data_IF_375762219181
#
_entry.id   IF_375762219181
#
_cell.length_a   1.000
_cell.length_b   1.000
_cell.length_c   1.000
_cell.angle_alpha   90.00
_cell.angle_beta   90.00
_cell.angle_gamma   90.00
#
_symmetry.space_group_name_H-M   'P 1'
#
loop_
_entity.id
_entity.type
_entity.pdbx_description
1 polymer ?
#
# COMPACT_ATOMS: atom_id res chain seq x y z
N UNK A 1 -20.52 8.67 -5.21
CA UNK A 1 -19.45 7.74 -5.70
C UNK A 1 -18.98 7.83 -4.12
N UNK A 2 -18.08 8.93 -4.48
CA UNK A 2 -16.58 8.74 -3.33
C UNK A 2 -17.54 8.42 -1.61
N UNK A 3 -18.56 8.60 -1.48
CA UNK A 3 -18.71 8.37 -0.14
C UNK A 3 -19.01 6.61 -0.28
N UNK A 4 -19.56 6.08 -0.94
CA UNK A 4 -19.97 4.80 -0.74
C UNK A 4 -18.19 3.88 -0.86
N UNK A 5 -17.31 4.68 -1.16
CA UNK A 5 -15.84 3.74 -1.80
C UNK A 5 -15.01 3.93 -0.42
N UNK A 6 -15.98 4.96 0.54
CA UNK A 6 -14.98 5.12 2.00
C UNK A 6 -15.53 3.89 2.78
N UNK A 7 -16.78 3.64 2.47
CA UNK A 7 -17.67 2.90 3.79
C UNK A 7 -17.07 1.99 4.14
N UNK A 8 -16.33 0.98 3.12
CA UNK A 8 -15.74 -0.28 3.67
C UNK A 8 -14.56 -0.15 4.93
N UNK A 9 -13.64 1.17 4.14
CA UNK A 9 -12.75 1.53 4.79
C UNK A 9 -13.35 2.00 6.56
N UNK A 10 -14.06 2.85 6.37
CA UNK A 10 -14.92 2.98 7.80
C UNK A 10 -15.22 2.00 8.73
N UNK A 11 -16.14 1.23 8.01
CA UNK A 11 -16.87 -0.09 8.37
C UNK A 11 -15.82 -1.11 9.18
N UNK A 12 -14.51 -1.29 8.82
CA UNK A 12 -13.61 -2.25 9.03
C UNK A 12 -11.89 -1.72 9.80
N UNK A 13 -11.42 -0.81 9.85
CA UNK A 13 -10.49 0.11 10.40
C UNK A 13 -11.24 1.35 11.54
N UNK A 14 -12.55 2.19 10.97
CA UNK A 14 -12.59 2.96 11.36
C UNK A 14 -13.95 3.09 12.96
N UNK A 15 -14.46 2.03 12.36
CA UNK A 15 -15.98 1.76 13.26
C UNK A 15 -16.03 2.21 14.76
N UNK A 16 -14.78 0.76 15.28
CA UNK A 16 -14.66 0.81 16.99
C UNK A 16 -13.96 2.71 16.91
N UNK A 17 -13.27 2.70 16.67
CA UNK A 17 -12.81 4.29 16.87
C UNK A 17 -13.44 5.45 17.13
N UNK A 18 -14.40 5.33 16.07
CA UNK A 18 -15.31 6.63 16.20
C UNK A 18 -16.49 6.21 17.01
N UNK A 19 -16.95 4.88 17.06
CA UNK A 19 -18.30 4.72 17.98
C UNK A 19 -17.98 4.42 19.33
N UNK A 20 -16.73 3.93 19.86
CA UNK A 20 -16.07 3.86 21.01
C UNK A 20 -15.42 5.16 21.72
N UNK A 21 -14.64 5.56 21.08
CA UNK A 21 -13.51 6.45 21.42
C UNK A 21 -14.14 8.34 21.63
N UNK A 22 -15.26 8.03 20.40
CA UNK A 22 -15.79 9.32 20.05
C UNK A 22 -17.29 9.49 20.62
N UNK A 23 -17.83 8.52 20.35
CA UNK A 23 -19.04 8.59 20.57
C UNK A 23 -19.11 8.03 22.16
N UNK A 24 -18.61 7.19 22.45
CA UNK A 24 -18.56 6.43 23.86
C UNK A 24 -19.57 5.31 24.17
N UNK A 25 -19.70 4.72 22.80
CA UNK A 25 -21.28 3.86 22.90
C UNK A 25 -21.20 2.65 23.34
N UNK A 26 -19.72 2.26 23.59
CA UNK A 26 -19.44 0.76 24.16
C UNK A 26 -19.87 -0.16 22.93
N UNK A 27 -19.69 -0.08 21.84
CA UNK A 27 -20.12 -1.08 20.70
C UNK A 27 -19.31 -1.86 20.84
N UNK A 28 -19.23 -3.44 20.87
CA UNK A 28 -18.17 -4.31 20.68
C UNK A 28 -18.62 -4.66 19.03
N UNK A 29 -17.29 -4.41 18.30
CA UNK A 29 -17.64 -5.23 16.93
C UNK A 29 -17.04 -6.54 16.72
N UNK A 30 -17.89 -7.85 16.19
CA UNK A 30 -17.15 -8.82 15.91
C UNK A 30 -15.93 -8.92 15.52
N UNK A 31 -14.85 -9.52 15.92
CA UNK A 31 -13.80 -9.62 14.92
C UNK A 31 -13.16 -10.10 13.78
N UNK A 32 -13.76 -8.68 13.01
CA UNK A 32 -13.58 -9.27 11.33
C UNK A 32 -12.54 -9.03 11.01
N UNK A 33 -11.64 -9.91 10.13
CA UNK A 33 -10.67 -9.83 9.31
C UNK A 33 -10.30 -8.61 9.20
N UNK A 34 -9.26 -7.43 8.36
CA UNK A 34 -9.06 -6.26 7.86
C UNK A 34 -8.37 -7.19 6.84
N UNK A 35 -9.33 -6.77 5.77
CA UNK A 35 -8.83 -7.08 4.37
C UNK A 35 -7.36 -6.64 4.16
N UNK A 36 -5.97 -7.01 3.98
CA UNK A 36 -4.70 -6.50 3.48
C UNK A 36 -5.36 -5.69 2.73
N UNK A 37 -4.24 -4.59 2.68
CA UNK A 37 -3.70 -3.31 1.45
C UNK A 37 -5.30 -2.65 1.24
N UNK A 38 -6.81 -2.54 2.34
CA UNK A 38 -7.91 -2.00 2.05
C UNK A 38 -7.67 -0.81 2.16
N UNK A 39 -6.66 0.09 3.10
CA UNK A 39 -6.79 1.62 2.65
C UNK A 39 -6.19 1.85 1.61
N UNK A 40 -4.97 1.25 0.61
CA UNK A 40 -4.26 1.39 -0.66
C UNK A 40 -5.28 1.08 -1.57
N UNK A 41 -6.24 -0.05 -1.68
CA UNK A 41 -7.15 0.02 -2.46
C UNK A 41 -8.16 1.07 -2.38
N UNK A 42 -8.86 1.33 -1.30
CA UNK A 42 -9.98 2.73 -1.12
C UNK A 42 -9.43 3.60 -2.10
N UNK A 43 -7.93 4.22 -1.47
CA UNK A 43 -7.14 5.55 -2.38
C UNK A 43 -6.57 5.20 -3.88
N UNK A 44 -6.15 3.92 -3.92
CA UNK A 44 -6.40 4.05 -5.43
C UNK A 44 -7.65 3.65 -6.48
N UNK A 45 -8.95 3.50 -5.51
CA UNK A 45 -9.97 3.69 -6.42
C UNK A 45 -10.99 5.12 -6.75
N UNK A 46 -10.71 6.05 -5.37
CA UNK A 46 -10.45 7.46 -5.31
C UNK A 46 -10.27 7.97 -6.47
N UNK A 47 -8.17 7.66 -6.65
CA UNK A 47 -7.35 8.21 -7.26
C UNK A 47 -8.34 7.97 -8.30
N UNK A 48 -8.53 6.84 -9.38
CA UNK A 48 -9.16 6.58 -10.43
C UNK A 48 -10.71 8.01 -10.66
N UNK A 49 -11.52 7.52 -9.48
CA UNK A 49 -12.08 8.58 -10.10
C UNK A 49 -12.34 10.03 -10.01
N UNK A 50 -11.22 10.51 -9.37
CA UNK A 50 -10.80 11.95 -9.18
C UNK A 50 -9.96 12.03 -10.90
N UNK A 51 -8.85 11.35 -11.36
CA UNK A 51 -8.20 11.56 -12.34
C UNK A 51 -9.96 11.73 -13.28
N UNK A 52 -10.25 10.81 -13.66
CA UNK A 52 -11.56 10.68 -14.28
C UNK A 52 -12.45 11.85 -14.32
N UNK A 53 -12.54 12.19 -13.55
CA UNK A 53 -13.71 13.79 -13.31
C UNK A 53 -12.51 14.94 -13.52
N UNK A 54 -11.48 14.81 -13.41
CA UNK A 54 -10.54 16.08 -13.68
C UNK A 54 -10.38 16.12 -15.23
N UNK A 55 -10.51 14.93 -16.01
CA UNK A 55 -10.09 14.44 -17.14
C UNK A 55 -11.36 13.87 -18.05
N UNK A 56 -11.88 14.71 -18.28
CA UNK A 56 -13.86 14.21 -18.49
C UNK A 56 -13.56 13.43 -20.23
N UNK A 57 -12.79 14.26 -21.10
CA UNK A 57 -11.97 13.38 -22.16
C UNK A 57 -11.83 12.05 -22.72
N UNK A 58 -11.67 11.15 -21.92
CA UNK A 58 -11.77 9.43 -22.21
C UNK A 58 -12.85 8.95 -20.71
N UNK A 59 -13.79 8.94 -21.25
CA UNK A 59 -14.60 8.09 -20.24
C UNK A 59 -14.03 6.59 -20.25
N UNK A 60 -13.79 6.22 -18.98
CA UNK A 60 -13.10 4.58 -19.12
C UNK A 60 -14.33 3.75 -19.06
N UNK A 61 -13.97 2.73 -19.68
CA UNK A 61 -14.84 1.60 -19.64
C UNK A 61 -15.26 0.98 -18.53
N UNK A 62 -15.80 -0.05 -18.12
CA UNK A 62 -16.09 -0.52 -16.82
C UNK A 62 -14.93 -1.68 -16.50
N UNK A 63 -14.05 -1.92 -17.40
CA UNK A 63 -12.85 -3.13 -17.68
C UNK A 63 -11.72 -2.67 -17.81
N UNK A 64 -11.41 -0.92 -17.83
CA UNK A 64 -10.51 -0.22 -17.57
C UNK A 64 -10.41 0.55 -15.96
N UNK A 65 -11.57 0.56 -15.61
CA UNK A 65 -11.90 0.25 -14.10
C UNK A 65 -11.11 -0.99 -13.06
N UNK A 66 -11.87 -1.99 -14.05
CA UNK A 66 -11.44 -3.09 -13.01
C UNK A 66 -9.92 -3.46 -13.09
N UNK A 67 -9.30 -3.75 -14.72
CA UNK A 67 -7.73 -3.62 -14.80
C UNK A 67 -6.95 -2.62 -13.76
N UNK A 68 -7.25 -1.52 -13.80
CA UNK A 68 -7.21 -0.59 -12.94
C UNK A 68 -6.92 -0.95 -11.47
N UNK A 69 -8.02 -1.13 -10.75
CA UNK A 69 -8.34 -1.56 -9.52
C UNK A 69 -7.52 -3.46 -8.87
N UNK A 70 -7.34 -3.95 -9.84
CA UNK A 70 -6.95 -5.52 -10.17
C UNK A 70 -5.53 -5.84 -10.42
N UNK A 71 -5.20 -4.63 -10.56
CA UNK A 71 -3.59 -4.61 -11.13
C UNK A 71 -2.85 -5.39 -9.96
N UNK A 72 -2.40 -6.24 -9.33
CA UNK A 72 -1.86 -7.11 -8.03
C UNK A 72 -0.63 -6.50 -7.77
N UNK A 73 0.32 -6.01 -8.63
CA UNK A 73 1.72 -5.25 -8.18
C UNK A 73 1.67 -3.80 -7.08
N UNK A 74 -0.05 -3.67 -7.18
CA UNK A 74 0.25 -2.08 -6.46
C UNK A 74 -0.95 -2.44 -5.39
N UNK A 75 -2.11 -3.95 -5.08
CA UNK A 75 -2.99 -3.73 -4.24
C UNK A 75 -2.57 -3.83 -2.75
N UNK A 76 -1.61 -4.56 -2.81
CA UNK A 76 -0.92 -4.17 -1.48
C UNK A 76 -0.30 -2.91 -0.12
N UNK A 77 0.39 -2.55 -0.74
CA UNK A 77 1.40 -1.23 -0.71
C UNK A 77 1.97 -0.43 -2.12
N UNK A 78 1.97 -0.94 -3.19
CA UNK A 78 2.54 -0.09 -4.54
C UNK A 78 2.09 1.00 -4.42
N UNK A 79 3.38 1.77 -5.40
CA UNK A 79 3.37 3.24 -5.27
C UNK A 79 1.47 3.43 -6.25
N UNK A 80 0.93 4.35 -5.83
CA UNK A 80 -0.23 4.95 -6.38
C UNK A 80 -0.48 5.52 -7.93
N UNK A 81 -0.34 4.95 -9.16
CA UNK A 81 0.09 4.91 -10.27
C UNK A 81 -1.45 6.18 -10.79
N UNK A 82 -1.09 7.39 -11.73
CA UNK A 82 -2.41 7.64 -12.14
C UNK A 82 -3.21 6.50 -13.56
N UNK A 83 -4.15 6.74 -13.06
CA UNK A 83 -4.98 6.01 -14.24
C UNK A 83 -4.12 6.35 -15.75
N UNK A 84 -3.70 7.94 -16.12
CA UNK A 84 -3.71 8.22 -17.28
C UNK A 84 -1.76 7.47 -18.05
N UNK A 85 -0.93 6.79 -16.95
CA UNK A 85 0.27 6.12 -17.11
C UNK A 85 0.14 4.51 -17.09
N UNK A 86 -1.12 4.15 -16.54
CA UNK A 86 -1.12 2.70 -15.94
C UNK A 86 -2.19 1.68 -17.19
N UNK A 87 -3.14 3.01 -17.80
CA UNK A 87 -3.81 1.96 -18.29
C UNK A 87 -3.36 1.88 -19.98
N UNK A 88 -2.22 2.43 -20.09
CA UNK A 88 -1.97 2.72 -21.75
C UNK A 88 -1.00 1.80 -21.76
N UNK A 89 -0.08 1.54 -20.61
CA UNK A 89 0.93 -0.10 -20.26
C UNK A 89 0.25 -1.22 -20.26
N UNK A 90 -1.53 -1.34 -19.31
CA UNK A 90 -1.81 -2.23 -19.63
C UNK A 90 -2.53 -3.10 -20.70
N UNK A 91 -3.06 -1.60 -21.88
CA UNK A 91 -3.78 -2.20 -23.40
C UNK A 91 -2.17 -2.73 -23.80
N UNK A 92 -0.95 -2.10 -23.40
CA UNK A 92 -0.05 -2.57 -24.64
C UNK A 92 1.10 -3.71 -24.04
N UNK A 93 0.43 -4.37 -23.25
CA UNK A 93 1.11 -5.67 -22.49
C UNK A 93 1.62 -6.68 -23.98
N UNK A 94 2.26 -7.05 -24.00
CA UNK A 94 2.87 -7.96 -24.78
C UNK A 94 3.75 -9.00 -23.82
N UNK A 95 2.83 -10.26 -24.14
CA UNK A 95 3.33 -11.12 -22.97
C UNK A 95 4.38 -11.91 -23.46
N UNK A 96 5.46 -11.63 -24.39
CA UNK A 96 6.88 -11.89 -24.83
C UNK A 96 7.80 -11.78 -23.71
N UNK A 97 8.25 -12.24 -23.49
CA UNK A 97 9.54 -12.50 -21.98
C UNK A 97 10.58 -12.33 -23.28
N UNK A 98 10.99 -11.09 -22.91
CA UNK A 98 12.32 -10.66 -23.21
C UNK A 98 13.24 -10.56 -22.26
N UNK A 99 15.03 -11.41 -22.53
CA UNK A 99 15.34 -11.70 -21.97
C UNK A 99 16.32 -10.73 -20.63
N UNK A 100 16.60 -9.06 -21.49
CA UNK A 100 17.24 -7.92 -20.98
C UNK A 100 15.96 -7.36 -20.04
N UNK A 101 14.68 -7.31 -19.86
CA UNK A 101 13.71 -7.22 -18.92
C UNK A 101 13.30 -8.27 -18.09
N UNK A 102 13.59 -9.33 -18.29
CA UNK A 102 13.72 -10.68 -17.11
C UNK A 102 15.22 -10.06 -15.88
N UNK A 103 15.87 -9.42 -16.42
CA UNK A 103 17.17 -9.59 -15.61
C UNK A 103 17.20 -8.05 -15.21
N UNK A 104 16.71 -7.29 -15.43
CA UNK A 104 16.27 -5.96 -14.78
C UNK A 104 15.01 -6.38 -13.48
N UNK A 105 13.83 -7.01 -13.85
CA UNK A 105 12.97 -6.82 -13.32
C UNK A 105 13.41 -8.08 -12.28
N UNK A 106 14.40 -8.83 -12.27
CA UNK A 106 14.74 -9.70 -11.49
C UNK A 106 15.74 -8.61 -10.12
N UNK A 107 16.50 -8.09 -10.59
CA UNK A 107 17.71 -6.88 -10.18
C UNK A 107 16.43 -5.92 -8.90
N UNK A 108 15.60 -5.83 -9.54
CA UNK A 108 14.78 -4.73 -8.37
C UNK A 108 13.59 -6.19 -7.81
N UNK A 109 13.57 -6.88 -7.62
CA UNK A 109 12.91 -8.17 -7.04
C UNK A 109 14.01 -8.69 -6.07
N UNK A 110 15.11 -8.57 -6.02
CA UNK A 110 16.05 -9.08 -5.44
C UNK A 110 16.38 -7.92 -4.16
N UNK A 111 16.62 -6.66 -5.08
CA UNK A 111 16.99 -5.46 -4.03
C UNK A 111 15.72 -4.95 -2.98
N UNK A 112 14.47 -5.67 -3.66
CA UNK A 112 13.01 -5.16 -2.80
C UNK A 112 13.43 -6.31 -1.39
N UNK A 113 13.66 -7.26 -2.05
CA UNK A 113 13.79 -8.68 -0.80
C UNK A 113 14.45 -7.81 -0.14
N UNK A 114 15.94 -7.55 -0.20
CA UNK A 114 16.85 -6.82 0.65
C UNK A 114 16.38 -5.97 1.02
N UNK A 115 15.84 -4.67 0.74
CA UNK A 115 15.84 -3.92 1.60
C UNK A 115 14.43 -4.64 3.01
N UNK A 116 13.55 -5.17 2.46
CA UNK A 116 12.54 -5.98 3.63
C UNK A 116 13.20 -7.07 4.30
N UNK A 117 13.79 -7.64 4.01
CA UNK A 117 14.15 -8.90 4.78
C UNK A 117 15.80 -8.80 5.80
N UNK A 118 16.07 -7.48 5.07
CA UNK A 118 17.68 -7.90 5.73
C UNK A 118 17.53 -6.13 6.40
N UNK A 119 16.91 -5.41 5.61
CA UNK A 119 17.02 -3.84 6.58
C UNK A 119 15.84 -3.82 7.47
N UNK A 120 14.36 -4.10 7.16
CA UNK A 120 12.97 -3.56 7.66
C UNK A 120 12.89 -4.80 8.71
N UNK A 121 12.91 -5.98 8.27
CA UNK A 121 13.03 -6.98 9.57
C UNK A 121 13.43 -6.74 10.74
N UNK A 122 15.53 -7.05 10.31
CA UNK A 122 16.35 -6.58 11.39
C UNK A 122 16.22 -5.35 12.47
N UNK A 123 15.56 -4.20 11.73
CA UNK A 123 15.24 -2.54 12.56
C UNK A 123 14.58 -2.96 13.07
N UNK A 124 13.29 -4.13 12.73
CA UNK A 124 12.27 -3.86 13.40
C UNK A 124 12.16 -5.19 14.57
N UNK A 125 13.25 -5.98 14.63
CA UNK A 125 13.56 -7.06 15.75
C UNK A 125 14.57 -6.44 16.57
N UNK A 126 15.19 -5.34 16.21
CA UNK A 126 16.16 -4.56 17.10
C UNK A 126 15.09 -3.44 17.50
N UNK A 127 14.79 -2.63 16.96
CA UNK A 127 13.76 -2.16 17.89
C UNK A 127 12.80 -2.65 19.00
N UNK A 128 12.05 -3.65 18.43
CA UNK A 128 11.50 -4.75 19.44
C UNK A 128 12.24 -5.39 20.98
N UNK A 129 13.67 -5.49 20.89
CA UNK A 129 14.29 -5.92 21.70
C UNK A 129 14.37 -5.00 22.87
N UNK A 130 14.72 -3.66 22.59
CA UNK A 130 14.78 -2.33 23.41
C UNK A 130 13.58 -2.10 24.13
N UNK A 131 13.48 -2.36 25.93
CA UNK A 131 12.44 -1.87 26.69
C UNK A 131 12.64 -0.44 26.81
N UNK A 132 11.40 -0.19 26.76
CA UNK A 132 11.54 1.63 26.49
C UNK A 132 11.17 1.37 28.02
N UNK A 133 12.37 1.69 28.90
CA UNK A 133 12.64 2.90 30.32
C UNK A 133 11.95 3.97 30.27
N UNK A 134 10.39 4.34 30.41
CA UNK A 134 10.03 5.23 30.11
C UNK A 134 10.50 6.87 30.78
N UNK A 135 11.80 6.25 31.56
CA UNK A 135 12.84 7.81 32.10
C UNK A 135 14.05 8.06 31.18
N UNK A 136 14.26 7.53 29.89
CA UNK A 136 15.39 7.60 29.26
C UNK A 136 14.63 8.12 27.81
N UNK A 137 14.65 9.71 27.69
CA UNK A 137 14.17 10.39 26.41
C UNK A 137 15.10 9.79 25.26
N UNK A 138 16.57 9.28 25.46
CA UNK A 138 16.72 8.50 24.48
C UNK A 138 16.59 7.71 23.06
N UNK A 139 16.08 6.42 24.71
CA UNK A 139 15.64 5.55 24.36
C UNK A 139 14.17 5.60 23.23
N UNK A 140 13.47 6.78 24.00
CA UNK A 140 12.61 6.86 23.01
C UNK A 140 12.67 6.97 21.61
N UNK A 141 13.30 7.95 21.41
CA UNK A 141 13.65 8.81 20.15
C UNK A 141 14.52 7.71 19.18
N UNK A 142 15.13 7.09 19.80
CA UNK A 142 15.88 6.15 19.09
C UNK A 142 14.75 5.33 18.13
N UNK A 143 13.83 4.38 19.38
CA UNK A 143 12.58 3.86 18.96
C UNK A 143 11.92 4.22 18.04
N UNK A 144 11.49 5.60 18.03
CA UNK A 144 10.31 5.94 17.03
C UNK A 144 11.55 6.25 15.68
N UNK A 145 12.89 6.47 15.79
CA UNK A 145 13.48 6.49 14.62
C UNK A 145 13.69 5.04 13.81
N UNK A 146 13.81 4.48 14.69
CA UNK A 146 13.68 3.09 14.03
C UNK A 146 12.71 2.42 13.29
N UNK A 147 11.93 2.62 14.09
CA UNK A 147 10.17 2.43 13.74
C UNK A 147 9.81 3.16 12.30
N UNK A 148 10.51 4.78 12.37
CA UNK A 148 10.25 5.42 11.05
C UNK A 148 11.39 4.49 10.05
N UNK A 149 12.45 4.13 10.23
CA UNK A 149 13.08 3.54 8.83
C UNK A 149 12.85 2.18 8.83
N UNK A 150 11.89 1.33 9.85
CA UNK A 150 11.29 0.07 9.35
C UNK A 150 10.69 0.45 8.17
N UNK A 151 9.50 1.33 8.51
CA UNK A 151 8.10 1.57 7.70
C UNK A 151 8.56 2.17 6.26
N UNK A 152 9.67 2.72 6.50
CA UNK A 152 10.66 3.45 4.69
C UNK A 152 11.01 2.15 4.34
N UNK A 153 11.76 1.32 4.73
CA UNK A 153 12.51 0.29 4.04
C UNK A 153 11.41 -1.10 3.79
N UNK A 154 10.65 -1.17 4.37
CA UNK A 154 9.73 -2.13 4.61
C UNK A 154 8.37 -1.70 3.05
N UNK A 155 8.06 -0.69 3.38
CA UNK A 155 7.39 0.54 1.69
C UNK A 155 8.20 0.51 0.58
N UNK A 156 9.59 0.76 0.48
CA UNK A 156 10.23 0.99 -0.59
C UNK A 156 10.90 -0.33 -1.17
N UNK A 157 11.39 -1.39 -0.23
CA UNK A 157 11.79 -2.89 -0.81
C UNK A 157 10.33 -3.47 -1.56
N UNK A 158 9.01 -3.11 -0.89
CA UNK A 158 7.77 -3.49 -1.63
C UNK A 158 7.73 -2.92 -2.83
N UNK A 159 7.84 -1.46 -3.23
CA UNK A 159 7.76 -0.57 -4.31
C UNK A 159 8.80 -1.46 -5.65
N UNK A 160 9.97 -1.78 -4.88
CA UNK A 160 10.50 -2.24 -5.92
C UNK A 160 10.47 -3.21 -6.46
N UNK A 161 9.68 -4.14 -5.58
CA UNK A 161 9.32 -5.35 -5.86
C UNK A 161 8.22 -5.24 -7.28
N UNK A 162 7.07 -4.59 -6.90
CA UNK A 162 6.27 -3.81 -7.15
C UNK A 162 6.62 -3.40 -8.90
N UNK A 163 7.47 -2.51 -8.87
CA UNK A 163 8.02 -2.40 -10.16
C UNK A 163 8.99 -3.39 -10.86
N UNK A 164 9.36 -4.51 -10.37
CA UNK A 164 10.23 -5.63 -10.79
C UNK A 164 9.05 -6.32 -11.92
N UNK A 165 7.99 -6.34 -10.68
CA UNK A 165 6.89 -7.26 -11.33
C UNK A 165 6.04 -6.64 -12.64
N UNK A 166 6.32 -5.40 -12.75
CA UNK A 166 5.65 -4.65 -13.46
C UNK A 166 6.27 -4.63 -14.81
N UNK A 167 7.64 -5.08 -14.77
CA UNK A 167 8.75 -5.04 -16.33
C UNK A 167 8.86 -6.54 -16.88
#
# INVERSE_FOLDING_TARGET
>A
LLTGQLAPLFYYKYWTFVLNDWLGLGMTRPSVLIPMGLSFYTFQKIGFWIDTIRNPSVRPRFLDYLNFCSFFPQIVAGPIEKKESLLPQIEKIDFKIHWGSLETALRWIILGLAYKLVVADNIGNLAGKLRIDAGNAWEVWFQCFAFAMRIYFDFAGYSFIAVGLGL
#
